data_IF_679044647994
#
_entry.id   IF_679044647994
#
_cell.length_a   1.000
_cell.length_b   1.000
_cell.length_c   1.000
_cell.angle_alpha   90.00
_cell.angle_beta   90.00
_cell.angle_gamma   90.00
#
_symmetry.space_group_name_H-M   'P 1'
#
loop_
_entity.id
_entity.type
_entity.pdbx_description
1 polymer ?
#
# COMPACT_ATOMS: atom_id res chain seq x y z
N UNK A 1 9.82 35.66 -62.98
CA UNK A 1 9.93 35.04 -61.49
C UNK A 1 9.00 35.44 -60.47
N UNK A 2 8.23 35.53 -60.35
CA UNK A 2 7.16 36.02 -59.30
C UNK A 2 7.51 36.61 -58.12
N UNK A 3 7.55 37.93 -57.91
CA UNK A 3 8.13 38.15 -56.04
C UNK A 3 6.96 38.03 -55.44
N UNK A 4 5.83 37.63 -55.36
CA UNK A 4 4.81 36.96 -54.15
C UNK A 4 5.26 35.65 -53.78
N UNK A 5 6.01 34.85 -54.83
CA UNK A 5 6.06 33.61 -54.41
C UNK A 5 7.09 33.78 -53.23
N UNK A 6 8.28 34.50 -53.60
CA UNK A 6 9.65 34.61 -52.50
C UNK A 6 8.95 34.99 -51.19
N UNK A 7 8.26 35.92 -51.00
CA UNK A 7 7.93 36.69 -50.16
C UNK A 7 6.89 35.66 -49.03
N UNK A 8 6.24 34.92 -50.09
CA UNK A 8 5.35 34.02 -49.41
C UNK A 8 6.62 32.96 -48.16
N UNK A 9 7.22 32.30 -49.46
CA UNK A 9 8.24 31.59 -48.90
C UNK A 9 9.38 31.65 -47.52
N UNK A 10 9.22 33.55 -47.77
CA UNK A 10 10.39 33.76 -46.91
C UNK A 10 9.59 33.80 -45.62
N UNK A 11 8.02 34.34 -45.23
CA UNK A 11 7.38 34.68 -44.73
C UNK A 11 6.66 32.78 -43.97
N UNK A 12 6.83 31.98 -44.85
CA UNK A 12 6.57 30.95 -44.02
C UNK A 12 8.15 30.36 -43.53
N UNK A 13 9.44 30.93 -43.92
CA UNK A 13 10.67 30.80 -43.02
C UNK A 13 10.63 31.21 -41.61
N UNK A 14 9.79 32.38 -41.94
CA UNK A 14 10.27 33.55 -40.46
C UNK A 14 9.10 33.56 -39.45
N UNK A 15 7.59 32.90 -40.17
CA UNK A 15 6.71 32.13 -39.07
C UNK A 15 6.74 30.52 -38.31
N UNK A 16 7.81 29.93 -38.96
CA UNK A 16 8.19 28.67 -38.55
C UNK A 16 9.02 28.57 -37.84
N UNK A 17 9.42 29.18 -35.97
CA UNK A 17 9.68 28.84 -34.99
C UNK A 17 8.88 27.77 -34.27
N UNK A 18 9.43 26.65 -35.03
CA UNK A 18 8.44 25.58 -34.30
C UNK A 18 9.17 25.40 -32.65
N UNK A 19 8.11 26.25 -31.93
CA UNK A 19 8.91 26.58 -30.93
C UNK A 19 8.37 24.96 -30.10
N UNK A 20 9.44 24.47 -29.98
CA UNK A 20 9.36 23.28 -29.21
C UNK A 20 9.15 23.15 -27.76
N UNK A 21 7.56 22.42 -27.25
CA UNK A 21 7.47 22.45 -25.89
C UNK A 21 8.45 22.55 -24.97
N UNK A 22 8.54 22.37 -23.60
CA UNK A 22 9.57 21.98 -22.67
C UNK A 22 8.84 20.43 -22.72
N UNK A 23 7.68 20.34 -22.70
CA UNK A 23 6.71 19.15 -22.29
C UNK A 23 5.89 19.05 -21.08
N UNK A 24 6.56 20.13 -20.31
CA UNK A 24 5.87 20.27 -18.79
C UNK A 24 4.74 21.43 -18.66
N UNK A 25 3.55 20.95 -18.31
CA UNK A 25 2.71 21.66 -17.77
C UNK A 25 2.09 21.71 -16.30
N UNK A 26 2.03 23.05 -15.71
CA UNK A 26 1.70 23.04 -14.41
C UNK A 26 0.26 24.20 -15.03
N UNK A 27 -0.51 23.77 -13.36
CA UNK A 27 -2.29 24.11 -13.03
C UNK A 27 -2.23 25.72 -12.82
N UNK A 28 -3.06 26.70 -14.04
CA UNK A 28 -2.78 27.75 -13.87
C UNK A 28 -4.57 28.10 -14.16
N UNK A 29 -4.95 28.56 -13.00
CA UNK A 29 -6.41 28.90 -12.61
C UNK A 29 -6.83 27.72 -13.52
N UNK A 30 -8.16 27.89 -14.67
CA UNK A 30 -9.09 26.87 -15.22
C UNK A 30 -8.52 26.39 -16.08
N UNK A 31 -7.00 26.05 -16.39
CA UNK A 31 -6.09 25.42 -17.28
C UNK A 31 -4.99 25.51 -16.91
N UNK A 32 -3.72 24.77 -17.83
CA UNK A 32 -2.19 24.75 -17.67
C UNK A 32 -1.57 25.61 -18.48
N UNK A 33 -0.51 25.96 -17.53
CA UNK A 33 0.55 26.96 -18.61
C UNK A 33 1.85 26.02 -18.72
N UNK A 34 2.39 26.40 -19.78
CA UNK A 34 3.85 25.65 -19.61
C UNK A 34 5.00 26.32 -18.85
N UNK A 35 5.77 25.53 -17.98
CA UNK A 35 7.11 25.47 -17.60
C UNK A 35 8.25 25.89 -18.53
N UNK A 36 8.30 27.26 -18.64
CA UNK A 36 9.40 27.65 -19.31
C UNK A 36 10.67 27.37 -19.00
N UNK A 37 11.32 27.41 -17.52
CA UNK A 37 12.32 27.55 -16.64
C UNK A 37 13.24 26.18 -17.05
N UNK A 38 14.51 26.94 -17.12
CA UNK A 38 15.43 25.76 -17.61
C UNK A 38 15.62 24.66 -16.49
N UNK A 39 15.35 24.32 -16.42
CA UNK A 39 15.22 22.75 -15.31
C UNK A 39 16.64 21.90 -15.96
N UNK A 40 17.40 21.61 -15.07
CA UNK A 40 18.77 21.07 -15.83
C UNK A 40 18.55 19.23 -15.76
N UNK A 41 17.64 18.96 -14.76
CA UNK A 41 17.34 17.53 -14.49
C UNK A 41 15.84 17.22 -14.82
N UNK A 42 15.09 17.16 -16.47
CA UNK A 42 13.61 17.11 -16.97
C UNK A 42 13.29 15.56 -16.54
N UNK A 43 13.75 14.43 -15.60
CA UNK A 43 13.26 13.44 -15.39
C UNK A 43 11.73 13.58 -14.39
N UNK A 44 11.25 13.60 -14.07
CA UNK A 44 9.65 13.43 -13.14
C UNK A 44 10.15 13.39 -11.87
N UNK A 45 11.65 13.19 -11.31
CA UNK A 45 12.30 13.57 -10.10
C UNK A 45 12.47 14.71 -10.13
N UNK A 46 13.34 15.72 -10.94
CA UNK A 46 14.38 16.65 -11.25
C UNK A 46 13.22 17.68 -11.35
N UNK A 47 12.25 17.60 -12.12
CA UNK A 47 10.98 18.43 -12.21
C UNK A 47 10.41 18.63 -10.88
N UNK A 48 10.29 17.06 -10.16
CA UNK A 48 9.19 17.07 -8.79
C UNK A 48 10.02 18.22 -7.97
N UNK A 49 11.24 17.58 -7.83
CA UNK A 49 11.94 18.66 -6.68
C UNK A 49 12.24 20.46 -7.05
N UNK A 50 12.69 20.58 -8.13
CA UNK A 50 12.38 22.27 -8.60
C UNK A 50 10.84 22.91 -8.14
N UNK A 51 9.76 22.05 -8.36
CA UNK A 51 8.53 22.36 -7.82
C UNK A 51 8.33 22.26 -6.24
N UNK A 52 9.88 21.79 -5.65
CA UNK A 52 9.72 21.98 -3.83
C UNK A 52 9.05 20.34 -3.88
N UNK A 53 9.03 19.23 -4.08
CA UNK A 53 8.29 18.23 -3.92
C UNK A 53 9.11 16.74 -3.83
N UNK A 54 9.04 16.08 -2.47
CA UNK A 54 10.13 15.16 -2.60
C UNK A 54 9.24 14.07 -3.43
N UNK A 55 10.00 12.84 -3.86
CA UNK A 55 9.47 11.82 -4.97
C UNK A 55 8.26 11.00 -4.02
N UNK A 56 8.44 10.67 -2.57
CA UNK A 56 7.27 9.98 -1.72
C UNK A 56 6.14 10.85 -1.56
N UNK A 57 6.33 12.59 -2.19
CA UNK A 57 5.09 13.45 -1.83
C UNK A 57 4.05 13.33 -2.81
N UNK A 58 4.61 12.71 -4.36
CA UNK A 58 3.91 12.27 -5.82
C UNK A 58 3.81 11.22 -6.05
N UNK A 59 2.45 11.30 -6.81
CA UNK A 59 1.68 10.05 -7.44
C UNK A 59 1.63 10.42 -8.41
N UNK A 60 2.28 8.83 -9.35
CA UNK A 60 3.07 9.59 -11.26
C UNK A 60 1.87 8.21 -11.59
N UNK A 61 0.60 9.03 -11.98
CA UNK A 61 0.03 8.38 -13.37
C UNK A 61 0.34 8.14 -14.44
N UNK A 62 1.06 6.98 -15.01
CA UNK A 62 1.34 6.86 -16.51
C UNK A 62 -0.31 6.13 -17.18
N UNK A 63 0.32 6.69 -18.15
CA UNK A 63 -1.60 6.24 -18.73
C UNK A 63 -0.71 5.56 -20.38
N UNK A 64 -1.94 4.81 -20.22
CA UNK A 64 -1.69 3.67 -21.45
C UNK A 64 -1.22 4.19 -23.06
N UNK A 65 0.39 3.95 -23.24
CA UNK A 65 0.71 4.39 -24.42
C UNK A 65 -0.35 4.51 -25.83
N UNK A 66 -0.52 5.76 -25.96
CA UNK A 66 -1.53 6.09 -27.46
C UNK A 66 -0.82 7.08 -27.91
N UNK A 67 -0.27 6.69 -29.29
CA UNK A 67 0.73 7.66 -29.99
C UNK A 67 -0.09 8.78 -30.39
N UNK A 68 -1.21 8.75 -30.48
CA UNK A 68 -2.34 10.18 -30.91
C UNK A 68 -2.82 11.51 -29.10
N UNK A 69 -2.36 10.58 -28.32
CA UNK A 69 -2.34 11.26 -27.05
C UNK A 69 -1.23 11.95 -26.80
N UNK A 70 -1.22 13.00 -26.64
CA UNK A 70 -0.68 14.26 -26.20
C UNK A 70 0.60 13.69 -24.78
N UNK A 71 -0.45 13.88 -23.83
CA UNK A 71 0.24 13.31 -22.51
C UNK A 71 0.06 12.33 -22.27
N UNK A 72 1.88 12.29 -21.86
CA UNK A 72 2.29 11.26 -21.51
C UNK A 72 1.74 10.49 -19.91
N UNK A 73 1.88 11.76 -18.84
CA UNK A 73 1.91 11.63 -17.50
C UNK A 73 1.31 12.55 -16.90
N UNK A 74 0.52 12.51 -15.63
CA UNK A 74 -0.20 13.48 -14.84
C UNK A 74 0.60 12.70 -13.45
N UNK A 75 1.13 13.95 -12.73
CA UNK A 75 1.86 13.83 -11.64
C UNK A 75 0.88 14.74 -10.66
N UNK A 76 0.19 14.04 -9.55
CA UNK A 76 -0.50 13.84 -8.49
C UNK A 76 0.44 14.56 -6.96
N UNK A 77 -0.14 15.42 -5.91
CA UNK A 77 0.26 14.95 -4.48
C UNK A 77 -0.36 14.10 -3.95
N UNK A 78 0.43 13.13 -3.48
CA UNK A 78 -0.07 12.15 -2.70
C UNK A 78 -0.93 12.35 -1.98
N UNK A 79 -1.93 11.30 -1.82
CA UNK A 79 -3.09 11.54 -0.94
C UNK A 79 -4.25 11.83 -1.61
N UNK A 80 -4.20 13.18 -3.04
CA UNK A 80 -4.94 13.49 -3.20
C UNK A 80 -5.13 13.36 -4.99
N UNK A 81 -6.19 14.39 -4.89
CA UNK A 81 -6.24 14.36 -6.75
C UNK A 81 -5.61 15.52 -7.46
N UNK A 82 -4.87 16.34 -6.62
CA UNK A 82 -4.26 17.62 -6.61
C UNK A 82 -3.86 17.20 -8.21
N UNK A 83 -3.40 18.04 -9.17
CA UNK A 83 -2.14 18.02 -10.11
C UNK A 83 -0.79 18.79 -9.86
N UNK A 84 -0.06 18.55 -9.60
CA UNK A 84 1.39 19.84 -9.51
C UNK A 84 1.44 19.57 -10.64
N UNK A 85 1.63 18.77 -12.01
CA UNK A 85 2.06 18.99 -13.61
C UNK A 85 1.98 17.50 -14.38
N UNK A 86 1.35 18.25 -15.77
CA UNK A 86 1.47 17.38 -16.65
C UNK A 86 2.59 16.88 -17.29
N UNK A 87 3.11 15.62 -17.93
CA UNK A 87 3.91 15.39 -19.01
C UNK A 87 3.19 15.32 -20.19
N UNK A 88 4.07 16.17 -21.07
CA UNK A 88 3.38 15.70 -22.56
C UNK A 88 4.48 15.59 -23.87
N UNK A 89 4.43 14.96 -25.31
CA UNK A 89 5.22 15.14 -25.97
C UNK A 89 5.53 16.27 -25.82
N UNK A 90 6.86 16.59 -26.69
CA UNK A 90 7.41 18.37 -27.12
C UNK A 90 6.42 18.54 -28.03
N UNK A 91 5.82 18.08 -28.88
CA UNK A 91 4.71 18.28 -30.25
C UNK A 91 3.97 18.91 -29.85
N UNK A 92 3.55 18.70 -28.24
CA UNK A 92 2.23 20.08 -27.63
C UNK A 92 2.62 21.00 -27.27
N UNK A 93 1.91 21.95 -27.67
CA UNK A 93 2.16 23.46 -27.19
C UNK A 93 0.82 23.62 -26.49
N UNK A 94 -0.30 22.67 -25.66
CA UNK A 94 -1.38 23.65 -24.88
C UNK A 94 -1.68 22.39 -24.38
N UNK A 95 -1.90 22.16 -22.95
CA UNK A 95 -2.97 21.16 -22.23
C UNK A 95 -4.07 22.39 -22.26
N UNK A 96 -5.47 21.89 -22.05
CA UNK A 96 -5.98 22.17 -21.43
C UNK A 96 -7.22 21.32 -20.29
N UNK A 97 -7.82 21.69 -19.33
CA UNK A 97 -8.52 20.84 -18.15
C UNK A 97 -9.58 19.77 -18.96
N UNK A 98 -9.99 20.23 -20.04
CA UNK A 98 -10.57 19.03 -21.21
C UNK A 98 -9.96 17.55 -21.26
N UNK A 99 -8.88 18.05 -22.02
CA UNK A 99 -7.97 16.74 -22.17
C UNK A 99 -6.92 15.79 -21.48
N UNK A 100 -7.14 16.77 -20.03
CA UNK A 100 -6.52 16.05 -18.57
C UNK A 100 -8.09 15.17 -18.41
N UNK A 101 -8.83 15.50 -17.80
CA UNK A 101 -9.88 15.02 -17.57
C UNK A 101 -10.53 13.81 -18.59
N UNK A 102 -10.24 14.27 -20.05
CA UNK A 102 -10.55 12.94 -20.50
C UNK A 102 -9.26 11.85 -19.95
N UNK A 103 -8.60 12.35 -20.03
CA UNK A 103 -7.32 11.01 -19.48
C UNK A 103 -7.42 10.32 -18.42
N UNK A 104 -8.12 11.04 -17.55
CA UNK A 104 -8.34 10.32 -15.98
C UNK A 104 -9.69 9.89 -15.83
N UNK A 105 -10.26 10.07 -16.73
CA UNK A 105 -12.00 8.61 -16.96
C UNK A 105 -11.73 7.91 -16.09
N UNK A 106 -10.27 6.82 -16.61
CA UNK A 106 -10.20 5.32 -16.53
C UNK A 106 -9.27 5.41 -14.96
N UNK A 107 -9.30 6.42 -14.21
CA UNK A 107 -8.71 6.78 -13.11
C UNK A 107 -9.19 6.24 -12.14
N UNK A 108 -9.05 4.87 -11.47
CA UNK A 108 -9.55 4.30 -10.02
C UNK A 108 -9.16 5.02 -9.18
N UNK A 109 -9.49 6.18 -8.79
CA UNK A 109 -8.89 6.91 -7.32
C UNK A 109 -8.65 5.70 -6.04
N UNK A 110 -9.90 5.10 -5.76
CA UNK A 110 -9.83 4.01 -4.81
C UNK A 110 -9.28 2.93 -5.19
N UNK A 111 -9.29 2.55 -6.33
CA UNK A 111 -8.24 1.29 -6.30
C UNK A 111 -6.51 2.31 -6.09
N UNK A 112 -6.01 2.94 -6.46
CA UNK A 112 -4.85 3.79 -6.55
C UNK A 112 -4.52 3.85 -4.88
N UNK A 113 -5.25 4.58 -4.53
CA UNK A 113 -5.01 4.97 -2.79
C UNK A 113 -5.57 3.66 -2.29
N UNK A 114 -5.94 2.44 -2.45
CA UNK A 114 -5.95 1.61 -1.40
C UNK A 114 -5.51 1.07 -0.36
N UNK A 115 -5.81 0.28 0.85
CA UNK A 115 -4.71 0.45 2.20
C UNK A 115 -3.25 -0.36 1.78
N UNK A 116 -2.98 -1.10 0.77
CA UNK A 116 -1.34 -1.08 0.21
C UNK A 116 -0.46 -0.31 -0.30
N UNK A 117 -0.98 0.34 -1.18
CA UNK A 117 -0.70 1.39 -1.57
C UNK A 117 -0.39 2.69 -0.74
N UNK A 118 -1.31 3.10 0.15
CA UNK A 118 -1.11 3.66 0.95
C UNK A 118 0.18 3.30 2.18
N UNK A 119 0.05 2.58 2.54
CA UNK A 119 1.07 1.94 3.46
C UNK A 119 2.04 1.85 2.66
N UNK A 120 2.55 1.76 1.57
CA UNK A 120 3.90 1.43 1.25
C UNK A 120 4.29 2.87 0.97
N UNK A 121 3.56 4.04 0.42
CA UNK A 121 4.03 5.51 0.84
C UNK A 121 4.26 6.44 2.05
N UNK A 122 3.73 5.64 3.15
CA UNK A 122 3.99 5.41 4.42
C UNK A 122 4.99 5.23 4.83
N UNK A 123 5.58 4.34 4.61
CA UNK A 123 6.64 3.29 4.80
C UNK A 123 8.24 3.88 4.09
N UNK A 124 8.04 4.07 2.65
CA UNK A 124 8.82 5.05 2.32
C UNK A 124 8.85 6.30 2.13
N UNK A 125 7.93 7.15 2.86
CA UNK A 125 8.31 8.57 3.62
C UNK A 125 8.73 8.24 5.06
N UNK A 126 8.85 7.24 5.63
CA UNK A 126 9.34 7.15 7.44
C UNK A 126 10.99 7.01 6.97
N UNK A 127 10.79 5.67 6.10
CA UNK A 127 12.09 5.93 5.82
C UNK A 127 13.23 6.62 5.01
N UNK A 128 12.35 7.84 4.36
CA UNK A 128 13.47 8.77 3.80
C UNK A 128 13.17 10.16 4.60
N UNK A 129 12.11 10.22 5.44
CA UNK A 129 12.20 11.32 6.56
C UNK A 129 11.71 12.04 5.98
N UNK A 130 10.87 12.18 4.42
CA UNK A 130 10.47 12.82 3.06
C UNK A 130 8.77 13.27 4.03
N UNK A 131 7.79 12.94 4.42
CA UNK A 131 7.12 13.09 4.56
C UNK A 131 6.66 13.91 6.28
N UNK A 132 6.38 15.20 6.05
CA UNK A 132 6.38 15.96 7.22
C UNK A 132 4.67 16.26 7.77
N UNK A 133 4.92 16.78 8.66
CA UNK A 133 3.68 17.19 9.25
C UNK A 133 2.61 18.59 8.28
N UNK A 134 3.50 19.11 7.81
CA UNK A 134 3.29 20.62 6.61
C UNK A 134 2.60 19.84 5.75
N UNK A 135 3.36 19.02 4.90
CA UNK A 135 2.68 18.20 3.34
C UNK A 135 1.82 17.36 3.99
N UNK A 136 1.77 16.72 5.21
CA UNK A 136 0.53 15.39 4.85
C UNK A 136 -0.34 16.40 5.58
N UNK A 137 -0.61 17.17 6.45
CA UNK A 137 -1.16 18.39 6.94
C UNK A 137 -2.29 19.68 5.75
N UNK A 138 -2.06 19.62 4.29
CA UNK A 138 -1.74 19.96 3.41
C UNK A 138 -2.89 18.44 2.39
N UNK A 139 -2.74 17.80 2.76
CA UNK A 139 -3.08 16.65 1.44
C UNK A 139 -3.93 15.57 2.32
N UNK A 140 -4.26 15.98 3.57
CA UNK A 140 -4.84 14.82 4.46
C UNK A 140 -5.95 15.84 5.63
N UNK A 141 -6.74 15.27 6.40
CA UNK A 141 -7.39 16.06 7.06
C UNK A 141 -6.75 15.47 8.58
N UNK A 142 -6.28 16.52 8.62
CA UNK A 142 -5.30 16.54 9.99
C UNK A 142 -5.72 17.75 10.82
N UNK A 143 -6.70 17.20 12.20
CA UNK A 143 -6.84 18.82 12.81
C UNK A 143 -5.61 19.34 13.97
N UNK A 144 -5.69 20.82 13.86
CA UNK A 144 -4.52 20.82 15.18
C UNK A 144 -3.00 20.25 14.58
N UNK A 145 -2.38 20.53 13.82
CA UNK A 145 -1.12 20.18 13.19
C UNK A 145 0.05 20.70 14.66
N UNK A 146 0.64 19.63 14.88
CA UNK A 146 2.01 19.69 16.05
C UNK A 146 2.99 18.82 15.41
N UNK A 147 4.38 19.46 15.33
CA UNK A 147 5.44 18.96 15.41
C UNK A 147 5.54 17.29 15.81
N UNK A 148 4.80 17.03 17.07
CA UNK A 148 4.87 16.04 17.80
C UNK A 148 4.00 15.76 17.94
N UNK A 149 3.28 14.56 18.09
CA UNK A 149 2.14 13.95 18.03
C UNK A 149 1.79 12.04 17.49
N UNK A 150 0.52 11.69 17.90
CA UNK A 150 -0.19 11.22 17.19
C UNK A 150 -1.50 11.51 16.68
N UNK A 151 -2.18 11.38 14.89
CA UNK A 151 -2.80 12.26 14.65
C UNK A 151 -3.53 11.15 13.77
N UNK A 152 -5.22 10.58 14.58
CA UNK A 152 -5.62 9.61 13.64
C UNK A 152 -5.95 10.29 12.27
N UNK A 153 -5.98 9.67 11.13
CA UNK A 153 -6.52 10.61 10.11
C UNK A 153 -7.66 9.41 9.19
N UNK A 154 -9.01 9.31 9.75
CA UNK A 154 -9.84 8.45 8.96
C UNK A 154 -9.80 8.13 7.79
N UNK A 155 -9.51 9.12 6.60
CA UNK A 155 -9.15 9.16 5.07
C UNK A 155 -8.70 7.88 4.63
N UNK A 156 -7.62 8.08 5.60
CA UNK A 156 -6.41 6.54 5.13
C UNK A 156 -6.69 5.61 6.25
N UNK A 157 -7.55 5.91 7.23
CA UNK A 157 -7.47 4.46 8.07
C UNK A 157 -6.18 4.35 8.62
N UNK A 158 -5.69 5.44 9.47
CA UNK A 158 -3.72 5.33 10.08
C UNK A 158 -4.10 6.15 10.93
N UNK A 159 -3.13 5.85 12.12
CA UNK A 159 -2.61 7.15 13.29
C UNK A 159 -1.01 7.36 12.55
N UNK A 160 -0.57 8.17 12.62
CA UNK A 160 0.41 8.41 11.82
C UNK A 160 1.05 9.58 13.28
N UNK A 161 2.19 9.29 13.75
CA UNK A 161 3.44 8.95 14.58
C UNK A 161 4.15 10.54 13.66
N UNK A 162 4.47 11.08 14.90
CA UNK A 162 5.17 12.73 14.38
C UNK A 162 6.32 12.59 15.76
N UNK A 163 7.57 13.15 14.82
CA UNK A 163 8.46 13.44 15.80
C UNK A 163 9.66 14.48 15.34
N UNK A 164 9.57 15.66 15.75
CA UNK A 164 10.07 16.72 15.17
C UNK A 164 9.99 17.10 13.89
N UNK A 165 8.44 17.32 13.55
CA UNK A 165 7.90 17.59 12.23
C UNK A 165 7.87 16.21 10.85
N UNK A 166 8.42 14.98 11.39
CA UNK A 166 8.84 14.27 10.14
C UNK A 166 8.05 12.75 11.24
N UNK A 167 7.02 12.36 10.09
CA UNK A 167 6.65 11.36 10.08
C UNK A 167 7.44 9.84 10.43
N UNK A 168 7.46 9.94 11.56
CA UNK A 168 8.48 8.47 12.31
C UNK A 168 7.27 6.99 12.17
N UNK A 169 5.80 7.61 11.95
CA UNK A 169 6.09 5.38 12.15
C UNK A 169 4.04 5.74 11.82
N UNK A 170 3.24 4.62 11.54
CA UNK A 170 1.83 4.46 11.45
C UNK A 170 1.38 3.24 11.94
N UNK A 171 0.02 3.55 12.31
CA UNK A 171 -0.52 2.47 12.57
C UNK A 171 -1.92 2.07 12.24
N UNK A 172 -2.55 0.95 11.63
CA UNK A 172 -3.69 1.04 11.49
C UNK A 172 -4.93 1.38 12.57
N UNK A 173 -6.02 2.49 12.06
CA UNK A 173 -6.67 2.54 13.05
C UNK A 173 -7.82 1.46 13.27
N UNK A 174 -8.12 0.52 12.58
CA UNK A 174 -8.84 -0.85 12.72
C UNK A 174 -7.73 -2.12 13.97
N UNK A 175 -6.34 -1.55 13.68
CA UNK A 175 -5.41 -2.51 13.90
C UNK A 175 -4.81 -3.72 13.10
N UNK A 176 -5.88 -4.04 12.28
CA UNK A 176 -5.54 -4.68 11.35
C UNK A 176 -4.72 -4.78 10.32
N UNK A 177 -3.64 -5.98 10.23
CA UNK A 177 -2.28 -5.67 9.70
C UNK A 177 -2.78 -6.04 7.70
N UNK A 178 -2.18 -5.92 6.73
CA UNK A 178 -1.29 -5.76 5.99
C UNK A 178 -2.60 -6.75 4.87
N UNK A 179 -2.35 -8.04 5.42
CA UNK A 179 -2.92 -9.24 5.10
C UNK A 179 -4.11 -9.73 5.91
N UNK A 180 -4.81 -9.20 6.82
CA UNK A 180 -6.09 -8.76 7.42
C UNK A 180 -6.80 -8.41 6.73
N UNK A 181 -6.72 -6.88 6.16
CA UNK A 181 -7.12 -6.06 5.11
C UNK A 181 -7.47 -6.65 4.14
N UNK A 182 -6.55 -7.10 3.24
CA UNK A 182 -6.56 -7.92 2.08
C UNK A 182 -7.17 -8.88 2.10
N UNK A 183 -7.34 -10.17 2.90
CA UNK A 183 -8.34 -11.10 3.36
C UNK A 183 -9.99 -10.61 3.49
N UNK A 184 -9.81 -9.72 4.51
CA UNK A 184 -11.26 -8.67 4.67
C UNK A 184 -12.14 -8.29 3.29
N UNK A 185 -11.49 -7.43 2.38
CA UNK A 185 -12.10 -7.34 1.02
C UNK A 185 -11.99 -8.65 0.25
N UNK A 186 -10.85 -9.66 -0.38
CA UNK A 186 -11.43 -10.82 -0.93
C UNK A 186 -12.59 -12.08 -0.23
N UNK A 187 -12.12 -12.06 0.74
CA UNK A 187 -13.27 -12.91 1.61
C UNK A 187 -13.70 -12.38 2.99
N UNK A 188 -14.44 -11.43 3.01
CA UNK A 188 -14.95 -11.16 4.30
C UNK A 188 -15.55 -11.98 5.58
N UNK A 189 -15.77 -13.02 4.96
CA UNK A 189 -16.41 -14.39 5.93
C UNK A 189 -15.19 -15.11 6.61
N UNK A 190 -13.73 -14.84 5.72
CA UNK A 190 -13.00 -15.65 6.40
C UNK A 190 -12.42 -14.65 7.50
N UNK A 191 -12.32 -13.59 7.80
CA UNK A 191 -12.11 -12.48 8.61
C UNK A 191 -13.01 -12.92 9.85
N UNK A 192 -14.11 -12.30 9.37
CA UNK A 192 -15.25 -12.74 10.37
C UNK A 192 -15.11 -13.99 11.39
N UNK A 193 -15.31 -15.17 10.40
CA UNK A 193 -15.32 -16.53 11.59
C UNK A 193 -13.73 -16.34 12.19
N UNK A 194 -12.40 -16.26 11.57
CA UNK A 194 -11.31 -15.75 12.85
C UNK A 194 -11.45 -14.63 13.63
N UNK A 195 -12.34 -13.51 13.38
CA UNK A 195 -12.71 -12.88 14.72
C UNK A 195 -13.47 -13.80 15.42
N UNK A 196 -14.74 -14.30 15.08
CA UNK A 196 -15.32 -14.72 16.16
C UNK A 196 -14.91 -16.04 16.72
N UNK A 197 -13.91 -16.43 16.51
CA UNK A 197 -12.93 -17.51 16.89
C UNK A 197 -12.05 -16.84 18.22
N UNK A 198 -11.24 -15.90 17.52
CA UNK A 198 -10.11 -15.12 18.11
C UNK A 198 -11.48 -14.81 19.96
N UNK A 199 -12.63 -14.28 19.18
CA UNK A 199 -13.54 -13.52 20.66
C UNK A 199 -14.08 -14.48 21.35
N UNK A 200 -14.24 -15.74 20.77
CA UNK A 200 -14.34 -17.17 21.76
C UNK A 200 -13.58 -17.33 23.12
N UNK A 201 -12.21 -16.91 22.91
CA UNK A 201 -10.99 -17.05 23.80
C UNK A 201 -10.42 -16.22 24.59
N UNK A 202 -10.46 -14.88 23.83
CA UNK A 202 -10.05 -13.77 24.20
C UNK A 202 -11.13 -12.62 24.72
N UNK A 203 -12.44 -13.51 24.46
CA UNK A 203 -13.56 -12.53 25.11
C UNK A 203 -13.65 -10.92 24.50
N UNK A 204 -13.17 -10.11 25.48
CA UNK A 204 -13.97 -8.40 25.29
C UNK A 204 -12.37 -7.90 25.26
N UNK A 205 -10.60 -9.28 25.03
CA UNK A 205 -9.93 -8.29 24.88
C UNK A 205 -9.60 -8.00 23.17
N UNK A 206 -9.54 -7.12 23.12
CA UNK A 206 -10.02 -6.33 21.65
C UNK A 206 -8.16 -6.76 20.96
N UNK A 207 -7.28 -6.17 21.86
CA UNK A 207 -6.17 -6.29 20.94
C UNK A 207 -5.37 -7.43 20.76
N UNK A 208 -5.91 -8.41 22.06
CA UNK A 208 -5.77 -9.95 21.44
C UNK A 208 -6.06 -10.62 20.41
N UNK A 209 -7.65 -10.30 20.63
CA UNK A 209 -8.87 -10.36 19.39
C UNK A 209 -7.86 -10.01 17.77
N UNK A 210 -7.11 -9.02 17.76
CA UNK A 210 -6.82 -8.24 16.62
C UNK A 210 -5.31 -8.77 16.65
N UNK A 211 -4.72 -9.49 17.45
CA UNK A 211 -3.38 -9.63 16.79
C UNK A 211 -3.42 -11.08 16.69
N UNK A 212 -4.58 -11.67 17.01
CA UNK A 212 -4.59 -13.49 16.34
C UNK A 212 -5.41 -12.94 15.19
N UNK A 213 -6.00 -12.53 14.91
CA UNK A 213 -6.31 -12.48 13.61
C UNK A 213 -5.36 -11.77 12.43
N UNK A 214 -4.34 -10.64 13.13
CA UNK A 214 -3.45 -10.92 12.14
C UNK A 214 -2.33 -11.98 12.05
N UNK A 215 -2.34 -12.38 12.94
CA UNK A 215 -1.33 -13.70 13.04
C UNK A 215 -1.67 -15.04 12.28
N UNK A 216 -3.22 -15.37 11.92
CA UNK A 216 -3.39 -16.25 11.38
C UNK A 216 -3.37 -15.62 10.06
N UNK A 217 -3.78 -14.20 9.33
CA UNK A 217 -3.97 -13.72 8.55
C UNK A 217 -2.81 -13.83 7.58
N UNK A 218 -1.67 -13.25 8.21
CA UNK A 218 -0.41 -13.82 8.36
C UNK A 218 0.42 -14.81 7.61
N UNK A 219 -0.41 -15.86 8.19
CA UNK A 219 -0.27 -17.37 8.37
C UNK A 219 -0.72 -17.61 6.84
N UNK A 220 -2.04 -17.30 6.50
CA UNK A 220 -2.70 -17.72 5.77
C UNK A 220 -2.04 -17.13 4.14
N UNK A 221 -1.59 -16.13 3.96
CA UNK A 221 -0.59 -15.52 3.06
C UNK A 221 0.39 -16.25 2.65
N UNK A 222 0.92 -16.83 3.32
CA UNK A 222 2.23 -17.73 3.46
C UNK A 222 1.56 -19.30 3.04
N UNK A 223 0.32 -19.67 3.21
CA UNK A 223 -0.06 -21.21 2.55
C UNK A 223 0.23 -21.55 1.68
N UNK A 224 0.60 -22.44 0.97
CA UNK A 224 0.75 -22.85 -0.40
C UNK A 224 -0.65 -23.28 -0.80
N UNK A 225 -0.72 -22.35 -1.79
CA UNK A 225 -2.52 -22.94 -2.76
C UNK A 225 -3.53 -22.39 -1.68
N UNK A 226 -3.07 -21.55 -0.49
CA UNK A 226 -4.27 -20.70 0.46
C UNK A 226 -5.18 -21.92 0.54
N UNK A 227 -6.64 -21.25 0.66
CA UNK A 227 -7.71 -22.12 0.66
C UNK A 227 -7.84 -23.23 -0.14
N UNK A 228 -7.12 -23.60 -1.25
CA UNK A 228 -7.08 -25.16 -1.96
C UNK A 228 -6.06 -25.88 -1.39
N UNK A 229 -5.72 -25.69 -0.08
CA UNK A 229 -4.61 -26.10 0.56
C UNK A 229 -4.71 -27.95 1.47
N UNK A 230 -3.78 -29.17 0.64
CA UNK A 230 -4.78 -30.17 0.61
C UNK A 230 -4.47 -30.88 2.39
N UNK A 231 -3.87 -29.62 3.13
CA UNK A 231 -4.16 -29.80 4.24
C UNK A 231 -4.70 -29.13 5.31
N UNK A 232 -5.56 -28.48 4.55
CA UNK A 232 -7.17 -27.65 5.48
C UNK A 232 -7.83 -28.05 6.27
N UNK A 233 -7.93 -29.49 6.19
CA UNK A 233 -9.25 -30.47 6.74
C UNK A 233 -8.48 -30.65 7.90
N UNK A 234 -7.19 -30.78 8.18
CA UNK A 234 -6.21 -31.44 9.33
C UNK A 234 -6.34 -30.39 10.76
N UNK A 235 -6.64 -28.70 10.07
CA UNK A 235 -6.45 -27.97 11.14
C UNK A 235 -7.82 -27.00 10.85
N UNK A 236 -8.84 -27.53 10.65
CA UNK A 236 -10.30 -26.79 10.79
C UNK A 236 -10.68 -27.05 12.16
N UNK A 237 -11.25 -26.13 12.68
CA UNK A 237 -11.66 -25.59 14.14
C UNK A 237 -12.97 -25.96 14.29
N UNK A 238 -13.38 -26.22 15.34
CA UNK A 238 -15.57 -26.11 15.72
C UNK A 238 -15.85 -26.03 14.48
N UNK A 239 -15.68 -24.22 14.68
CA UNK A 239 -16.68 -23.41 13.93
C UNK A 239 -15.97 -23.03 12.01
N UNK A 240 -15.68 -23.89 11.69
CA UNK A 240 -14.98 -24.31 10.24
C UNK A 240 -14.11 -23.27 9.81
N UNK A 241 -13.67 -22.09 10.54
CA UNK A 241 -12.66 -21.62 10.54
C UNK A 241 -11.16 -22.65 10.39
N UNK A 242 -9.74 -21.99 10.04
CA UNK A 242 -8.62 -23.08 9.89
C UNK A 242 -7.85 -22.24 10.78
N UNK A 243 -6.63 -22.97 11.26
CA UNK A 243 -5.98 -22.76 12.08
C UNK A 243 -3.94 -22.38 10.92
N UNK A 244 -4.17 -21.68 10.40
CA UNK A 244 -2.89 -21.39 9.51
C UNK A 244 -1.77 -21.53 9.78
N UNK A 245 -1.72 -20.65 11.54
CA UNK A 245 -0.57 -20.90 11.84
C UNK A 245 -0.08 -22.44 11.77
N UNK A 246 -0.71 -23.32 12.74
CA UNK A 246 -0.46 -24.81 13.08
C UNK A 246 -0.38 -25.23 11.86
N UNK A 247 -1.09 -25.19 10.45
CA UNK A 247 -0.83 -25.88 9.39
C UNK A 247 0.57 -25.79 8.84
N UNK A 248 0.89 -24.16 8.90
CA UNK A 248 2.33 -24.43 8.27
C UNK A 248 3.24 -24.67 9.30
N UNK A 249 3.32 -25.02 10.44
CA UNK A 249 4.23 -25.58 11.62
C UNK A 249 4.38 -26.92 10.72
N UNK A 250 3.06 -27.49 10.85
CA UNK A 250 2.88 -28.85 10.80
C UNK A 250 3.53 -29.41 9.02
N UNK A 251 3.24 -28.81 8.39
CA UNK A 251 3.11 -29.29 7.02
C UNK A 251 4.94 -28.40 6.23
N UNK A 252 4.84 -27.43 6.66
CA UNK A 252 5.78 -26.18 6.04
C UNK A 252 6.94 -25.48 6.51
N UNK A 253 7.11 -25.87 7.36
CA UNK A 253 8.20 -25.94 8.35
C UNK A 253 8.53 -24.61 9.20
N UNK A 254 6.91 -23.66 9.45
CA UNK A 254 7.40 -23.02 9.95
C UNK A 254 7.61 -23.02 11.51
N UNK A 255 8.80 -22.42 11.91
CA UNK A 255 9.06 -22.02 13.20
C UNK A 255 8.04 -21.98 14.32
N UNK A 256 7.77 -22.27 15.43
CA UNK A 256 6.92 -22.29 16.65
C UNK A 256 7.76 -21.91 17.84
N UNK A 257 7.57 -21.37 18.78
CA UNK A 257 8.00 -21.42 20.35
C UNK A 257 7.14 -22.22 20.67
N UNK A 258 7.38 -22.47 22.39
CA UNK A 258 6.40 -22.90 23.26
C UNK A 258 5.42 -22.02 23.20
N UNK A 259 5.97 -20.72 23.74
CA UNK A 259 5.09 -19.95 24.28
C UNK A 259 3.61 -19.22 23.21
N UNK A 260 4.01 -18.95 22.11
CA UNK A 260 3.46 -19.14 21.00
C UNK A 260 2.47 -20.56 20.73
N UNK A 261 2.83 -21.07 20.73
CA UNK A 261 2.33 -22.65 20.66
C UNK A 261 0.91 -22.54 22.01
N UNK A 262 1.23 -22.40 23.24
CA UNK A 262 0.01 -22.36 23.91
C UNK A 262 -0.69 -21.35 23.70
N UNK A 263 -0.40 -20.09 23.34
CA UNK A 263 -0.63 -18.57 22.82
C UNK A 263 -2.20 -18.95 21.69
N UNK A 264 -1.79 -19.67 20.79
CA UNK A 264 -2.66 -19.83 19.70
C UNK A 264 -3.38 -21.14 19.95
N UNK A 265 -3.40 -21.88 20.69
CA UNK A 265 -3.52 -22.92 21.00
C UNK A 265 -5.17 -22.90 22.03
N UNK A 266 -4.68 -22.44 22.78
CA UNK A 266 -6.27 -21.87 23.81
C UNK A 266 -6.46 -22.99 24.80
N UNK A 267 -5.05 -23.65 25.59
CA UNK A 267 -5.20 -24.52 25.96
C UNK A 267 -6.09 -26.10 25.45
N UNK A 268 -6.49 -25.39 24.17
CA UNK A 268 -6.54 -27.31 23.33
C UNK A 268 -5.93 -28.17 23.29
N UNK A 269 -4.81 -27.77 23.38
CA UNK A 269 -3.61 -29.39 23.65
C UNK A 269 -3.39 -29.61 24.92
N UNK A 270 -3.53 -31.38 24.93
CA UNK A 270 -2.92 -32.26 26.19
C UNK A 270 -1.64 -32.16 26.48
N UNK A 271 -0.93 -31.89 27.67
CA UNK A 271 0.15 -31.46 27.99
C UNK A 271 0.53 -33.26 28.62
N UNK A 272 1.92 -34.40 27.80
CA UNK A 272 2.00 -35.04 28.15
C UNK A 272 3.40 -35.11 29.11
N UNK A 273 4.38 -33.89 29.03
CA UNK A 273 5.20 -33.89 29.75
C UNK A 273 5.52 -32.40 29.75
N UNK A 274 6.25 -31.35 30.67
CA UNK A 274 6.53 -30.40 30.39
C UNK A 274 7.20 -30.12 29.02
N UNK A 275 7.77 -30.61 28.38
CA UNK A 275 8.03 -30.15 26.50
C UNK A 275 7.24 -31.24 25.43
N UNK A 276 6.41 -31.82 26.35
CA UNK A 276 5.86 -32.80 24.67
C UNK A 276 4.57 -32.31 25.07
N UNK A 277 3.37 -32.05 23.70
CA UNK A 277 2.62 -31.35 23.94
C UNK A 277 1.85 -32.15 22.59
N UNK A 278 0.45 -32.88 22.67
CA UNK A 278 -0.60 -33.47 21.74
C UNK A 278 -1.77 -32.35 21.37
N UNK A 279 -2.08 -32.25 20.17
CA UNK A 279 -3.33 -31.52 19.37
C UNK A 279 -3.48 -31.84 18.38
N UNK A 280 -4.92 -32.30 18.20
CA UNK A 280 -5.32 -32.68 17.01
C UNK A 280 -4.85 -34.41 16.81
N UNK A 281 -4.38 -34.62 15.35
CA UNK A 281 -3.43 -35.60 14.94
C UNK A 281 -1.94 -35.05 14.94
N UNK A 282 -1.23 -34.40 15.73
CA UNK A 282 0.11 -34.33 15.87
C UNK A 282 0.40 -34.03 17.32
N UNK A 283 1.71 -34.46 17.35
CA UNK A 283 2.76 -34.54 18.57
C UNK A 283 3.46 -33.71 18.46
N UNK A 284 3.96 -32.40 19.54
CA UNK A 284 4.83 -31.43 19.55
C UNK A 284 6.01 -31.45 20.57
N UNK A 285 7.13 -31.94 20.25
CA UNK A 285 8.44 -32.17 21.59
C UNK A 285 9.10 -31.02 21.39
N UNK A 286 8.75 -30.09 22.26
CA UNK A 286 9.77 -28.48 22.35
C UNK A 286 10.80 -28.89 23.10
N UNK A 287 12.46 -28.20 22.41
CA UNK A 287 13.35 -28.02 23.53
C UNK A 287 13.26 -27.55 24.59
N UNK A 288 14.51 -27.98 25.67
CA UNK A 288 14.20 -27.30 26.89
C UNK A 288 13.94 -26.14 26.97
N UNK A 289 14.91 -25.03 25.98
CA UNK A 289 14.69 -23.81 25.53
C UNK A 289 13.07 -23.25 25.44
N UNK A 290 11.95 -24.02 24.66
CA UNK A 290 11.38 -24.13 24.39
C UNK A 290 11.40 -22.91 22.58
N UNK A 291 12.55 -22.93 22.21
CA UNK A 291 12.68 -22.75 20.93
C UNK A 291 12.28 -23.52 19.52
N UNK A 292 12.64 -24.99 19.61
CA UNK A 292 12.48 -25.64 18.67
C UNK A 292 11.68 -26.68 18.85
N UNK A 293 10.97 -26.85 17.76
CA UNK A 293 9.62 -27.91 18.07
C UNK A 293 9.97 -29.29 17.08
N UNK A 294 9.96 -30.00 17.70
CA UNK A 294 9.66 -31.56 16.75
C UNK A 294 8.02 -32.05 16.52
N UNK A 295 7.97 -32.57 15.23
CA UNK A 295 6.44 -32.85 15.13
C UNK A 295 6.06 -33.95 14.45
N UNK A 296 5.66 -34.67 14.90
CA UNK A 296 5.05 -35.88 15.11
C UNK A 296 3.68 -36.09 14.73
N UNK A 297 3.36 -36.50 13.09
CA UNK A 297 2.08 -37.23 13.04
C UNK A 297 1.67 -38.15 13.39
N UNK A 298 0.17 -38.17 14.23
CA UNK A 298 0.03 -40.24 14.42
C UNK A 298 -0.85 -40.65 13.72
N UNK A 299 -0.30 -41.52 13.65
CA UNK A 299 -0.57 -42.75 12.28
C UNK A 299 -2.29 -43.39 12.46
N UNK A 300 -3.33 -43.54 12.56
CA UNK A 300 -4.40 -44.67 12.97
C UNK A 300 -5.57 -43.65 13.78
N UNK A 301 -5.66 -42.80 13.32
CA UNK A 301 -7.06 -42.28 14.08
C UNK A 301 -8.11 -41.77 12.39
#
# INVERSE_FOLDING_TARGET
>A
MNFGNQLLLLMKYFFSSNKKSTGIFIPQGSDYSELTDNIEDTSIVGVSAYLGYHTDQIQVYHTDYNENDDISNVIFEAFTKNIIYVLTKTSCLKVTNRDVNHRLRSYDWAEEYDSYTVRDILEKGVANKSLTIDFLSKVLPINDPEPNGIFPVEKIGFYLYFNHGYLTDFQSLDGLGTWAKYFQKLNPRTITLQEAYAKKYWGNNISQVIKEVNTQSDALANVPELFKNKYSELHTTEIGTINFVMLLVCHYRRNIDLNDFIELNHGRYQQITPTIYSLGKFIYEFSDEGNNVKITQIKGV
#
